data_IF_920579911022
#
_entry.id   IF_920579911022
#
_cell.length_a   1.000
_cell.length_b   1.000
_cell.length_c   1.000
_cell.angle_alpha   90.00
_cell.angle_beta   90.00
_cell.angle_gamma   90.00
#
_symmetry.space_group_name_H-M   'P 1'
#
loop_
_entity.id
_entity.type
_entity.pdbx_description
1 polymer ?
#
# COMPACT_ATOMS: atom_id res chain seq x y z
N UNK A 1 -26.30 -29.64 46.77
CA UNK A 1 -26.74 -30.47 45.74
C UNK A 1 -27.23 -29.90 44.55
N UNK A 2 -26.94 -29.79 43.44
CA UNK A 2 -27.86 -29.65 42.24
C UNK A 2 -26.68 -29.48 41.21
N UNK A 3 -26.78 -30.44 40.36
CA UNK A 3 -25.69 -30.81 38.92
C UNK A 3 -25.42 -29.82 38.06
N UNK A 4 -25.08 -29.19 37.20
CA UNK A 4 -24.74 -29.33 35.24
C UNK A 4 -25.84 -29.07 34.69
N UNK A 5 -25.70 -27.85 33.75
CA UNK A 5 -25.62 -27.92 32.75
C UNK A 5 -24.37 -27.02 31.98
N UNK A 6 -23.21 -27.93 30.62
CA UNK A 6 -22.72 -27.63 30.20
C UNK A 6 -22.93 -27.85 28.57
N UNK A 7 -22.60 -26.70 27.97
CA UNK A 7 -22.43 -26.40 26.83
C UNK A 7 -22.61 -24.63 26.32
N UNK A 8 -21.28 -24.04 25.56
CA UNK A 8 -20.98 -25.08 24.50
C UNK A 8 -20.68 -23.47 23.56
N UNK A 9 -19.76 -22.49 23.08
CA UNK A 9 -19.33 -21.52 22.39
C UNK A 9 -17.62 -20.87 22.66
N UNK A 10 -16.84 -21.71 22.30
CA UNK A 10 -15.71 -20.98 22.02
C UNK A 10 -15.93 -19.81 20.98
N UNK A 11 -16.01 -18.43 21.73
CA UNK A 11 -15.88 -17.30 20.75
C UNK A 11 -14.18 -17.60 20.59
N UNK A 12 -14.49 -17.30 18.77
CA UNK A 12 -12.86 -17.15 18.31
C UNK A 12 -12.50 -16.32 19.08
N UNK A 13 -11.25 -16.14 19.02
CA UNK A 13 -10.27 -15.65 19.41
C UNK A 13 -10.23 -14.18 18.17
N UNK A 14 -10.10 -12.81 18.85
CA UNK A 14 -9.70 -12.04 18.14
C UNK A 14 -8.31 -12.00 17.44
N UNK A 15 -8.60 -11.98 16.44
CA UNK A 15 -7.35 -11.52 15.49
C UNK A 15 -7.10 -10.11 15.41
N UNK A 16 -6.28 -9.60 15.99
CA UNK A 16 -5.82 -8.01 15.86
C UNK A 16 -6.24 -7.68 14.32
N UNK A 17 -6.93 -6.24 14.62
CA UNK A 17 -7.81 -5.87 13.71
C UNK A 17 -6.45 -5.57 12.82
N UNK A 18 -6.23 -5.17 11.41
CA UNK A 18 -5.87 -4.27 11.04
C UNK A 18 -6.17 -2.76 11.23
N UNK A 19 -4.91 -1.92 11.42
CA UNK A 19 -5.26 -0.25 11.60
C UNK A 19 -6.04 0.72 10.70
N UNK A 20 -6.80 0.03 9.76
CA UNK A 20 -7.75 0.48 9.01
C UNK A 20 -9.02 0.32 9.05
N UNK A 21 -9.53 -0.19 9.72
CA UNK A 21 -10.89 -0.01 10.87
C UNK A 21 -11.27 1.55 11.37
N UNK A 22 -10.89 2.49 10.45
CA UNK A 22 -11.22 3.71 10.47
C UNK A 22 -12.62 3.99 11.22
N UNK A 23 -12.85 4.21 12.68
CA UNK A 23 -14.01 4.67 12.83
C UNK A 23 -14.40 5.92 11.68
N UNK A 24 -15.34 5.96 11.37
CA UNK A 24 -16.60 7.08 10.19
C UNK A 24 -16.30 8.10 11.35
N UNK A 25 -15.78 8.82 11.61
CA UNK A 25 -16.18 10.34 12.13
C UNK A 25 -16.80 11.15 11.29
N UNK A 26 -18.11 11.16 11.88
CA UNK A 26 -19.39 12.39 10.76
C UNK A 26 -18.60 13.65 10.77
N UNK A 27 -18.75 13.69 9.58
CA UNK A 27 -18.91 15.39 9.15
C UNK A 27 -18.44 15.49 7.50
N UNK A 28 -19.87 15.73 6.25
CA UNK A 28 -19.45 16.39 5.56
C UNK A 28 -18.60 16.16 4.33
N UNK A 29 -19.19 15.56 3.38
CA UNK A 29 -19.29 15.72 2.07
C UNK A 29 -18.14 16.11 1.09
N UNK A 30 -17.75 14.37 0.61
CA UNK A 30 -18.04 13.65 -0.58
C UNK A 30 -17.11 12.45 -0.30
N UNK A 31 -17.85 11.67 -0.57
CA UNK A 31 -17.48 10.46 -1.24
C UNK A 31 -17.05 10.17 -2.41
N UNK A 32 -15.59 10.25 -2.66
CA UNK A 32 -14.76 9.66 -3.78
C UNK A 32 -15.55 8.24 -4.06
N UNK A 33 -16.42 8.00 -5.32
CA UNK A 33 -17.05 6.99 -5.84
C UNK A 33 -16.14 5.70 -5.39
N UNK A 34 -16.64 4.62 -4.39
CA UNK A 34 -16.20 3.76 -3.88
C UNK A 34 -15.45 2.61 -4.59
N UNK A 35 -16.22 2.27 -5.80
CA UNK A 35 -16.16 1.47 -7.08
C UNK A 35 -14.35 1.07 -7.38
N UNK A 36 -13.98 2.32 -7.73
CA UNK A 36 -12.22 2.34 -8.37
C UNK A 36 -11.65 2.05 -7.01
N UNK A 37 -11.23 2.91 -5.91
CA UNK A 37 -10.34 2.39 -4.84
C UNK A 37 -10.69 1.14 -3.91
N UNK A 38 -12.05 0.35 -4.24
CA UNK A 38 -11.84 -0.59 -3.93
C UNK A 38 -11.04 -2.33 -4.67
N UNK A 39 -11.80 -1.49 -5.98
CA UNK A 39 -11.07 -2.53 -7.93
C UNK A 39 -9.40 -1.96 -7.01
N UNK A 40 -9.04 -1.65 -6.69
CA UNK A 40 -7.43 -0.73 -6.71
C UNK A 40 -7.01 -1.98 -5.86
N UNK A 41 -8.06 -1.36 -4.50
CA UNK A 41 -7.45 -2.66 -3.17
C UNK A 41 -7.38 -3.98 -3.17
N UNK A 42 -8.25 -4.62 -3.79
CA UNK A 42 -8.53 -5.71 -3.99
C UNK A 42 -7.51 -6.20 -5.12
N UNK A 43 -7.21 -5.71 -5.90
CA UNK A 43 -6.01 -5.93 -6.73
C UNK A 43 -4.81 -5.91 -5.96
N UNK A 44 -4.24 -5.06 -4.81
CA UNK A 44 -3.13 -5.04 -4.23
C UNK A 44 -3.05 -6.35 -3.40
N UNK A 45 -4.60 -6.27 -2.91
CA UNK A 45 -4.49 -7.41 -2.05
C UNK A 45 -4.24 -8.97 -2.65
N UNK A 46 -4.60 -9.20 -3.81
CA UNK A 46 -3.99 -10.25 -5.00
C UNK A 46 -2.57 -10.45 -4.72
N UNK A 47 -1.97 -9.15 -5.26
CA UNK A 47 -0.49 -9.32 -5.61
C UNK A 47 0.51 -9.99 -4.11
N UNK A 48 -0.27 -9.49 -2.99
CA UNK A 48 0.28 -9.51 -1.66
C UNK A 48 0.15 -11.19 -1.44
N UNK A 49 -1.04 -11.71 -1.94
CA UNK A 49 -1.18 -13.00 -1.06
C UNK A 49 -0.53 -14.25 -2.45
N UNK A 50 -0.60 -13.76 -4.04
CA UNK A 50 0.73 -14.10 -4.84
C UNK A 50 1.84 -14.20 -4.65
N UNK A 51 2.57 -13.32 -3.77
CA UNK A 51 3.73 -12.72 -3.37
C UNK A 51 3.92 -13.59 -2.25
N UNK A 52 2.92 -14.05 -1.33
CA UNK A 52 3.12 -15.22 -0.14
C UNK A 52 3.36 -16.27 -0.90
N UNK A 53 2.39 -16.91 -1.72
CA UNK A 53 2.74 -18.26 -2.27
C UNK A 53 3.56 -18.18 -2.78
N UNK A 54 4.44 -17.73 -2.96
CA UNK A 54 5.89 -17.84 -3.89
C UNK A 54 6.75 -18.56 -2.78
N UNK A 55 6.87 -20.09 -3.04
CA UNK A 55 8.17 -20.63 -1.79
C UNK A 55 9.38 -19.83 -1.34
N UNK A 56 9.13 -19.89 0.09
CA UNK A 56 10.17 -19.23 1.26
C UNK A 56 11.60 -19.05 0.24
N UNK A 57 11.68 -19.63 -0.89
CA UNK A 57 13.01 -19.73 -1.44
C UNK A 57 13.08 -19.19 -2.64
N UNK A 58 12.18 -18.59 -3.23
CA UNK A 58 12.46 -17.80 -4.80
C UNK A 58 11.89 -16.15 -4.35
N UNK A 59 12.91 -15.23 -3.60
CA UNK A 59 13.13 -13.98 -3.49
C UNK A 59 13.10 -13.72 -4.53
N UNK A 60 13.44 -13.81 -5.54
CA UNK A 60 13.31 -13.29 -7.46
C UNK A 60 12.49 -12.74 -8.16
N UNK A 61 11.10 -14.39 -7.68
CA UNK A 61 9.65 -14.55 -7.68
C UNK A 61 9.08 -13.46 -6.86
N UNK A 62 9.30 -12.60 -6.33
CA UNK A 62 8.50 -11.97 -5.59
C UNK A 62 9.48 -11.09 -5.71
N UNK A 63 10.28 -10.56 -5.86
CA UNK A 63 10.57 -9.36 -5.69
C UNK A 63 10.28 -8.56 -7.63
N UNK A 64 9.97 -9.28 -8.54
CA UNK A 64 9.39 -9.36 -9.94
C UNK A 64 7.70 -8.85 -9.52
N UNK A 65 7.21 -9.31 -9.01
CA UNK A 65 5.73 -9.31 -8.31
C UNK A 65 5.50 -8.13 -8.07
N UNK A 66 6.11 -7.73 -6.82
CA UNK A 66 6.51 -6.63 -6.32
C UNK A 66 6.51 -5.35 -7.40
N UNK A 67 7.54 -5.46 -8.08
CA UNK A 67 8.10 -4.78 -9.01
C UNK A 67 6.61 -4.48 -10.09
N UNK A 68 6.18 -5.71 -10.92
CA UNK A 68 4.72 -5.43 -11.70
C UNK A 68 3.71 -4.66 -10.81
N UNK A 69 3.51 -4.78 -8.56
CA UNK A 69 2.84 -3.97 -8.74
C UNK A 69 2.85 -2.55 -8.46
N UNK A 70 4.02 -2.49 -7.85
CA UNK A 70 4.49 -1.10 -8.25
C UNK A 70 4.29 -0.55 -9.59
N UNK A 71 4.69 -0.89 -10.49
CA UNK A 71 3.84 -0.26 -12.22
C UNK A 71 2.76 -0.18 -12.35
N UNK A 72 2.06 -1.16 -11.82
CA UNK A 72 0.25 -0.90 -11.86
C UNK A 72 -0.10 0.12 -11.42
N UNK A 73 0.06 0.33 -9.84
CA UNK A 73 -0.32 1.81 -9.34
C UNK A 73 0.51 2.83 -9.77
N UNK A 74 1.85 2.74 -10.31
CA UNK A 74 2.25 4.16 -11.11
C UNK A 74 0.88 4.23 -12.44
N UNK A 75 0.86 3.44 -13.08
CA UNK A 75 0.23 3.81 -14.10
C UNK A 75 -1.35 4.16 -13.65
N UNK A 76 -2.04 3.96 -12.87
CA UNK A 76 -3.17 3.80 -11.95
C UNK A 76 -3.17 5.04 -11.49
N UNK A 77 -1.87 5.77 -10.38
CA UNK A 77 -1.82 6.81 -10.47
C UNK A 77 -1.54 7.78 -11.36
N UNK A 78 -1.31 7.49 -12.44
CA UNK A 78 -1.21 8.63 -13.64
C UNK A 78 -2.45 8.98 -14.03
N UNK A 79 -2.86 7.91 -14.12
CA UNK A 79 -4.59 8.03 -14.54
C UNK A 79 -5.92 8.96 -13.94
N UNK A 80 -5.46 8.94 -12.46
CA UNK A 80 -6.00 9.44 -11.08
C UNK A 80 -5.51 10.79 -11.28
N UNK A 81 -4.20 11.44 -11.02
CA UNK A 81 -3.77 12.52 -11.43
C UNK A 81 -4.09 13.70 -12.81
N UNK A 82 -4.04 12.65 -13.83
CA UNK A 82 -4.84 13.21 -14.81
C UNK A 82 -6.22 13.76 -14.98
N UNK A 83 -6.87 13.29 -14.29
CA UNK A 83 -8.01 13.25 -13.81
C UNK A 83 -8.34 14.48 -12.12
N UNK A 84 -7.19 14.82 -12.28
CA UNK A 84 -7.02 15.69 -11.00
C UNK A 84 -7.31 15.76 -9.68
N UNK A 85 -7.52 14.02 -9.62
CA UNK A 85 -7.98 13.46 -8.61
C UNK A 85 -6.01 13.58 -7.25
N UNK A 86 -5.76 14.26 -7.08
CA UNK A 86 -4.21 14.30 -6.92
C UNK A 86 -4.22 13.80 -5.31
N UNK A 87 -4.88 13.72 -4.32
CA UNK A 87 -4.92 13.27 -3.05
C UNK A 87 -5.06 11.47 -3.18
N UNK A 88 -5.78 10.95 -4.09
CA UNK A 88 -5.47 9.41 -4.67
C UNK A 88 -4.76 8.59 -5.27
N UNK A 89 -4.06 9.94 -6.17
CA UNK A 89 -2.72 9.79 -7.24
C UNK A 89 -1.49 9.45 -5.97
N UNK A 90 -1.71 10.15 -5.32
CA UNK A 90 -0.54 10.57 -4.04
C UNK A 90 -0.46 9.23 -3.15
N UNK A 91 -1.37 8.81 -2.95
CA UNK A 91 -1.77 7.87 -2.14
C UNK A 91 -1.39 6.36 -3.28
N UNK A 92 -1.78 6.25 -4.08
CA UNK A 92 -0.77 5.20 -5.28
C UNK A 92 0.64 5.27 -5.58
N UNK A 93 1.18 6.33 -5.67
CA UNK A 93 2.43 6.35 -5.51
C UNK A 93 3.11 6.16 -4.37
N UNK A 94 2.61 6.33 -2.94
CA UNK A 94 3.23 5.95 -1.95
C UNK A 94 3.64 4.79 -1.52
N UNK A 95 2.00 3.85 -2.21
CA UNK A 95 2.14 2.69 -2.40
C UNK A 95 3.03 1.97 -3.17
N UNK A 96 3.29 2.24 -4.30
CA UNK A 96 4.13 2.00 -5.12
C UNK A 96 5.55 1.79 -4.68
N UNK A 97 5.94 2.76 -4.19
CA UNK A 97 7.17 3.51 -3.42
C UNK A 97 7.25 2.05 -2.55
N UNK A 98 6.22 2.10 -1.46
CA UNK A 98 6.78 0.64 -0.47
C UNK A 98 6.65 -0.50 -0.98
N UNK A 99 6.07 -1.09 -2.05
CA UNK A 99 6.31 -1.89 -3.03
C UNK A 99 7.64 -2.64 -3.56
N UNK A 100 8.56 -1.26 -4.04
CA UNK A 100 9.59 -0.88 -4.03
C UNK A 100 10.55 -1.46 -3.21
N UNK A 101 10.44 -0.44 -2.14
CA UNK A 101 11.22 -0.85 -0.60
C UNK A 101 11.22 -1.92 -0.08
N UNK A 102 10.14 -2.84 -0.54
CA UNK A 102 9.95 -4.19 0.29
C UNK A 102 11.17 -4.87 -0.69
N UNK A 103 10.92 -4.21 -2.21
CA UNK A 103 11.38 -5.24 -3.26
C UNK A 103 13.20 -5.21 -3.01
N UNK A 104 13.61 -4.08 -2.77
CA UNK A 104 15.01 -3.43 -2.17
C UNK A 104 15.21 -4.37 -0.87
N UNK A 105 14.59 -4.89 -0.26
CA UNK A 105 15.08 -5.65 1.26
C UNK A 105 15.02 -7.00 0.72
N UNK A 106 14.40 -7.46 0.05
CA UNK A 106 14.19 -8.73 -0.99
C UNK A 106 15.00 -9.58 -1.70
N UNK A 107 15.77 -8.37 -2.36
CA UNK A 107 16.50 -8.62 -3.63
C UNK A 107 18.29 -8.89 -3.67
N UNK A 108 19.22 -9.55 -3.87
CA UNK A 108 20.30 -9.24 -4.01
C UNK A 108 21.07 -7.89 -3.98
N UNK A 109 21.86 -7.11 -3.09
CA UNK A 109 22.63 -5.68 -3.10
C UNK A 109 22.73 -5.40 -4.48
N UNK A 110 23.31 -6.10 -5.25
CA UNK A 110 23.69 -5.79 -6.49
C UNK A 110 22.44 -5.63 -7.50
N UNK A 111 21.73 -6.00 -7.41
CA UNK A 111 20.23 -5.87 -8.18
C UNK A 111 19.42 -4.66 -7.55
N UNK A 112 19.93 -4.04 -6.12
CA UNK A 112 18.89 -2.95 -5.43
C UNK A 112 18.80 -1.79 -6.25
N UNK A 113 19.72 -1.65 -6.83
CA UNK A 113 19.80 -0.20 -7.60
C UNK A 113 18.94 -0.05 -8.29
N UNK A 114 18.34 -0.53 -9.16
CA UNK A 114 16.86 -0.16 -10.09
C UNK A 114 15.84 0.25 -9.13
N UNK A 115 15.78 -0.98 -8.43
CA UNK A 115 14.46 -0.58 -7.08
C UNK A 115 14.58 0.46 -6.38
N UNK A 116 15.54 0.92 -6.42
CA UNK A 116 15.90 2.32 -5.23
C UNK A 116 15.50 3.55 -5.89
N UNK A 117 15.68 3.35 -7.57
CA UNK A 117 16.06 4.99 -8.53
C UNK A 117 14.44 4.65 -8.29
N UNK A 118 13.76 3.82 -8.68
CA UNK A 118 11.63 3.65 -8.86
C UNK A 118 11.17 4.02 -7.89
N UNK A 119 11.74 3.48 -6.30
CA UNK A 119 11.30 4.30 -4.96
C UNK A 119 11.44 4.96 -4.81
N UNK A 120 12.20 5.79 -4.74
CA UNK A 120 12.23 7.82 -4.80
C UNK A 120 11.87 8.04 -5.78
N UNK A 121 11.97 8.00 -7.51
CA UNK A 121 10.91 8.16 -8.22
C UNK A 121 9.18 8.54 -8.35
N UNK A 122 8.62 7.26 -7.06
CA UNK A 122 7.11 7.38 -6.37
C UNK A 122 7.10 7.96 -5.49
N UNK A 123 8.14 7.84 -4.58
CA UNK A 123 8.24 9.21 -3.58
C UNK A 123 8.11 10.62 -3.87
N UNK A 124 8.70 10.54 -4.90
CA UNK A 124 8.73 12.04 -5.32
C UNK A 124 7.08 12.40 -6.43
N UNK A 125 6.58 11.64 -6.71
CA UNK A 125 5.50 11.94 -7.59
C UNK A 125 4.38 11.81 -6.59
N UNK A 126 4.13 11.38 -5.54
CA UNK A 126 3.76 11.07 -4.15
C UNK A 126 3.61 12.74 -3.51
N UNK A 127 4.72 13.29 -3.08
CA UNK A 127 5.33 14.46 -3.04
C UNK A 127 4.36 15.36 -3.63
N UNK A 128 4.44 15.59 -4.75
CA UNK A 128 4.04 16.81 -6.03
C UNK A 128 2.43 16.75 -6.05
N UNK A 129 1.93 14.81 -6.18
CA UNK A 129 0.81 15.31 -6.16
C UNK A 129 -0.19 15.31 -5.08
N UNK A 130 0.56 15.07 -3.68
CA UNK A 130 -0.20 15.67 -2.81
C UNK A 130 -0.44 17.74 -2.20
N UNK A 131 1.18 18.03 -3.10
CA UNK A 131 1.32 19.75 -2.70
C UNK A 131 0.24 19.60 -3.84
N UNK A 132 0.04 19.71 -4.71
CA UNK A 132 -0.83 19.99 -5.83
C UNK A 132 -2.39 19.85 -5.45
N UNK A 133 -2.64 18.64 -4.65
CA UNK A 133 -3.46 18.53 -3.42
C UNK A 133 -4.30 19.15 -2.43
N UNK A 134 -2.60 20.16 -2.12
CA UNK A 134 -3.33 20.88 -0.90
C UNK A 134 -2.95 20.16 0.63
N UNK A 135 -1.94 18.74 0.53
CA UNK A 135 -2.34 17.79 1.53
C UNK A 135 -0.47 17.98 2.11
N UNK A 136 -0.37 18.77 2.61
CA UNK A 136 1.00 19.15 3.06
C UNK A 136 1.85 18.44 3.94
N UNK A 137 0.89 17.78 5.07
CA UNK A 137 1.73 16.61 5.63
C UNK A 137 1.85 15.36 5.13
N UNK A 138 1.02 15.04 4.02
CA UNK A 138 1.28 13.81 3.71
C UNK A 138 2.11 14.03 2.12
N UNK A 139 2.49 15.00 1.83
CA UNK A 139 3.71 15.44 0.95
C UNK A 139 5.04 15.37 1.75
N UNK A 140 5.01 16.09 2.77
CA UNK A 140 6.12 16.32 3.45
C UNK A 140 6.60 14.58 3.95
N UNK A 141 5.24 14.28 4.78
CA UNK A 141 5.71 12.72 4.34
C UNK A 141 6.46 11.85 3.57
N UNK A 142 6.23 12.00 2.04
CA UNK A 142 6.30 11.47 1.34
C UNK A 142 7.84 12.18 0.69
N UNK A 143 8.26 13.21 0.78
CA UNK A 143 9.39 13.58 0.53
C UNK A 143 10.62 12.83 1.55
N UNK A 144 9.84 12.87 2.87
CA UNK A 144 10.95 12.41 3.89
C UNK A 144 11.38 10.35 3.83
N UNK A 145 10.02 10.06 3.37
CA UNK A 145 10.28 8.82 2.90
C UNK A 145 11.18 8.75 1.53
N UNK A 146 11.05 9.77 0.58
CA UNK A 146 11.87 9.87 -0.61
C UNK A 146 13.71 9.69 -0.51
N UNK A 147 13.81 10.38 0.62
CA UNK A 147 15.37 10.69 1.16
C UNK A 147 15.70 9.59 1.77
N UNK A 148 14.75 8.68 2.73
CA UNK A 148 15.52 7.25 3.28
C UNK A 148 15.53 6.00 2.34
N UNK A 149 15.50 6.39 1.04
CA UNK A 149 15.40 5.00 0.33
C UNK A 149 17.05 4.63 0.38
N UNK A 150 17.86 5.55 -0.01
CA UNK A 150 19.33 5.59 0.16
C UNK A 150 20.30 5.55 1.80
N UNK A 151 19.31 5.89 2.18
CA UNK A 151 19.85 5.73 3.89
C UNK A 151 19.75 4.14 4.64
#
# INVERSE_FOLDING_TARGET
MAEKHENGQKKPSALPQPPFARKAGANGLREPPASGVAEVSRSIQEYVNKAAEIEKTDLNGAVKILAEGAKILEATGNRLLASGLHSAAGGLYEDAGTLCKIAIMKCAPEDAMPYQVKCKDMYSKAHTAFEQGGDSDRAQGALNKSRLVYS
#
